data_IF_017788037519
#
_entry.id   IF_017788037519
#
_cell.length_a   1.000
_cell.length_b   1.000
_cell.length_c   1.000
_cell.angle_alpha   90.00
_cell.angle_beta   90.00
_cell.angle_gamma   90.00
#
_symmetry.space_group_name_H-M   'P 1'
#
loop_
_entity.id
_entity.type
_entity.pdbx_description
1 polymer ?
2 non-polymer ?
3 non-polymer ?
4 water ?
#
# COMPACT_ATOMS: atom_id res chain seq x y z
N UNK A 10 20.91 -24.42 -13.65
CA UNK A 10 20.57 -23.07 -14.17
C UNK A 10 20.95 -22.00 -13.15
N UNK A 11 21.15 -20.78 -13.64
CA UNK A 11 21.54 -19.66 -12.75
C UNK A 11 20.45 -18.60 -12.79
N UNK A 12 20.20 -17.96 -11.66
CA UNK A 12 19.20 -16.92 -11.57
C UNK A 12 19.76 -15.64 -10.96
N UNK A 13 19.15 -14.50 -11.32
CA UNK A 13 19.51 -13.20 -10.78
C UNK A 13 18.25 -12.40 -10.52
N UNK A 14 18.19 -11.76 -9.34
CA UNK A 14 17.13 -10.82 -9.02
C UNK A 14 17.77 -9.43 -8.95
N UNK A 15 17.28 -8.52 -9.79
CA UNK A 15 17.81 -7.16 -9.87
C UNK A 15 16.68 -6.14 -9.92
N UNK A 16 17.02 -4.89 -9.60
CA UNK A 16 16.12 -3.77 -9.80
C UNK A 16 15.81 -3.59 -11.29
N UNK A 17 14.57 -3.24 -11.60
CA UNK A 17 14.19 -2.91 -12.96
C UNK A 17 14.50 -1.45 -13.22
N UNK A 18 15.02 -1.18 -14.43
CA UNK A 18 15.32 0.15 -14.90
C UNK A 18 14.38 0.46 -16.06
N UNK A 19 14.40 1.70 -16.63
CA UNK A 19 13.49 2.08 -17.72
C UNK A 19 13.52 1.21 -18.97
N UNK A 20 14.69 0.63 -19.28
CA UNK A 20 14.82 -0.22 -20.45
C UNK A 20 14.09 -1.56 -20.29
N UNK A 21 13.67 -1.88 -19.06
CA UNK A 21 12.89 -3.08 -18.79
C UNK A 21 11.38 -2.92 -18.93
N UNK A 22 10.91 -1.70 -19.23
CA UNK A 22 9.49 -1.41 -19.30
C UNK A 22 8.71 -2.32 -20.25
N UNK A 23 9.26 -2.69 -21.43
CA UNK A 23 8.61 -3.66 -22.31
C UNK A 23 8.31 -5.00 -21.63
N UNK A 24 9.25 -5.48 -20.81
CA UNK A 24 9.12 -6.76 -20.13
C UNK A 24 8.08 -6.68 -19.02
N UNK A 25 8.13 -5.60 -18.24
CA UNK A 25 7.16 -5.36 -17.18
C UNK A 25 5.76 -5.28 -17.75
N UNK A 26 5.59 -4.47 -18.80
CA UNK A 26 4.34 -4.33 -19.51
C UNK A 26 3.75 -5.68 -19.92
N UNK A 27 4.58 -6.54 -20.52
CA UNK A 27 4.16 -7.85 -20.97
C UNK A 27 3.83 -8.79 -19.82
N UNK A 28 4.60 -8.71 -18.73
CA UNK A 28 4.34 -9.52 -17.55
C UNK A 28 3.03 -9.13 -16.89
N UNK A 29 2.78 -7.82 -16.77
CA UNK A 29 1.53 -7.33 -16.20
C UNK A 29 0.34 -7.82 -17.03
N UNK A 30 0.47 -7.75 -18.36
CA UNK A 30 -0.58 -8.21 -19.25
C UNK A 30 -0.86 -9.70 -19.04
N UNK A 31 0.21 -10.52 -19.01
CA UNK A 31 0.08 -11.94 -18.74
C UNK A 31 -0.65 -12.20 -17.43
N UNK A 32 -0.37 -11.38 -16.42
CA UNK A 32 -1.02 -11.53 -15.12
C UNK A 32 -2.50 -11.22 -15.23
N UNK A 33 -2.85 -10.11 -15.90
CA UNK A 33 -4.25 -9.77 -16.14
C UNK A 33 -5.02 -10.88 -16.85
N UNK A 34 -4.38 -11.58 -17.79
CA UNK A 34 -5.02 -12.65 -18.53
C UNK A 34 -5.27 -13.82 -17.61
N UNK A 35 -4.25 -14.19 -16.83
CA UNK A 35 -4.32 -15.24 -15.84
C UNK A 35 -5.39 -15.01 -14.78
N UNK A 36 -5.50 -13.76 -14.30
CA UNK A 36 -6.46 -13.38 -13.28
C UNK A 36 -7.87 -13.04 -13.77
N UNK A 37 -8.10 -13.14 -15.09
CA UNK A 37 -9.36 -12.73 -15.69
C UNK A 37 -9.71 -11.29 -15.35
N UNK A 38 -8.77 -10.37 -15.55
CA UNK A 38 -8.98 -8.95 -15.34
C UNK A 38 -8.39 -8.11 -16.47
N UNK A 39 -8.31 -8.70 -17.68
CA UNK A 39 -7.81 -8.01 -18.85
C UNK A 39 -8.58 -6.74 -19.19
N UNK A 40 -9.87 -6.72 -18.83
CA UNK A 40 -10.72 -5.57 -19.10
C UNK A 40 -10.33 -4.35 -18.27
N UNK A 41 -9.62 -4.57 -17.17
CA UNK A 41 -9.12 -3.49 -16.33
C UNK A 41 -7.76 -2.97 -16.78
N UNK A 42 -7.12 -3.70 -17.70
CA UNK A 42 -5.75 -3.44 -18.12
C UNK A 42 -5.73 -2.27 -19.11
N UNK A 43 -5.14 -1.15 -18.68
CA UNK A 43 -4.96 0.00 -19.55
C UNK A 43 -3.49 0.45 -19.62
N UNK A 44 -2.61 -0.27 -18.92
CA UNK A 44 -1.19 0.04 -18.85
C UNK A 44 -0.51 0.04 -20.21
N UNK A 45 0.40 0.98 -20.41
CA UNK A 45 1.24 1.05 -21.60
C UNK A 45 2.70 1.21 -21.19
N UNK A 46 3.61 1.03 -22.15
CA UNK A 46 5.03 1.28 -21.89
C UNK A 46 5.25 2.72 -21.45
N UNK A 47 4.64 3.67 -22.15
CA UNK A 47 4.80 5.07 -21.81
C UNK A 47 4.24 5.35 -20.42
N UNK A 48 3.10 4.72 -20.10
CA UNK A 48 2.52 4.84 -18.78
C UNK A 48 3.44 4.34 -17.67
N UNK A 49 4.01 3.15 -17.87
CA UNK A 49 4.90 2.56 -16.87
C UNK A 49 6.17 3.37 -16.68
N UNK A 50 6.82 3.75 -17.79
CA UNK A 50 7.97 4.63 -17.74
C UNK A 50 7.63 5.97 -17.06
N UNK A 51 6.39 6.44 -17.26
CA UNK A 51 5.95 7.72 -16.70
C UNK A 51 5.72 7.69 -15.20
N UNK A 52 5.54 6.49 -14.61
CA UNK A 52 5.18 6.38 -13.22
C UNK A 52 6.05 5.52 -12.30
N UNK A 53 6.82 4.57 -12.87
CA UNK A 53 7.57 3.61 -12.07
C UNK A 53 8.85 4.18 -11.44
N UNK A 54 9.37 5.29 -12.00
CA UNK A 54 10.70 5.81 -11.62
C UNK A 54 10.74 7.28 -11.14
N UNK A 55 9.69 7.77 -10.49
CA UNK A 55 9.64 9.17 -9.98
C UNK A 55 10.21 9.28 -8.57
N UNK A 56 10.70 8.18 -8.02
CA UNK A 56 11.25 8.15 -6.65
C UNK A 56 12.42 7.16 -6.63
N UNK A 57 13.18 7.20 -5.56
CA UNK A 57 14.30 6.28 -5.44
C UNK A 57 13.76 4.85 -5.25
N UNK A 58 14.51 3.81 -5.66
CA UNK A 58 14.13 2.44 -5.32
C UNK A 58 13.81 2.35 -3.83
N UNK A 59 12.69 1.69 -3.51
CA UNK A 59 12.30 1.40 -2.14
C UNK A 59 11.63 2.55 -1.39
N UNK A 60 11.70 3.78 -1.93
CA UNK A 60 10.94 4.91 -1.39
C UNK A 60 9.48 4.86 -1.85
N UNK A 61 9.24 4.25 -3.02
CA UNK A 61 7.92 4.14 -3.60
C UNK A 61 7.90 2.88 -4.47
N UNK A 62 7.08 2.86 -5.52
CA UNK A 62 6.95 1.69 -6.35
C UNK A 62 8.31 1.24 -6.87
N UNK A 63 8.56 -0.07 -6.77
CA UNK A 63 9.86 -0.68 -6.98
C UNK A 63 9.59 -2.04 -7.63
N UNK A 64 10.46 -2.45 -8.56
CA UNK A 64 10.27 -3.72 -9.25
C UNK A 64 11.57 -4.49 -9.26
N UNK A 65 11.50 -5.75 -8.80
CA UNK A 65 12.54 -6.73 -9.05
C UNK A 65 12.15 -7.60 -10.23
N UNK A 66 13.12 -7.89 -11.11
CA UNK A 66 12.98 -8.90 -12.14
C UNK A 66 13.83 -10.12 -11.76
N UNK A 67 13.29 -11.31 -12.01
CA UNK A 67 14.04 -12.55 -11.91
C UNK A 67 14.45 -12.98 -13.30
N UNK A 68 15.76 -13.18 -13.50
CA UNK A 68 16.31 -13.60 -14.77
C UNK A 68 16.99 -14.95 -14.60
N UNK A 69 17.00 -15.74 -15.68
CA UNK A 69 17.58 -17.10 -15.63
C UNK A 69 18.58 -17.29 -16.79
N UNK A 70 19.74 -17.88 -16.50
CA UNK A 70 20.77 -18.14 -17.52
C UNK A 70 21.31 -19.56 -17.32
N UNK A 71 21.79 -20.26 -18.38
CA UNK A 71 22.45 -21.54 -18.20
C UNK A 71 23.92 -21.27 -17.84
N UNK A 72 24.27 -19.99 -17.79
CA UNK A 72 25.68 -19.62 -17.51
C UNK A 72 25.69 -18.69 -16.30
N UNK A 73 26.77 -18.69 -15.49
CA UNK A 73 26.89 -17.76 -14.38
C UNK A 73 26.69 -16.31 -14.82
N UNK A 74 26.16 -15.48 -13.92
CA UNK A 74 25.88 -14.07 -14.25
C UNK A 74 27.15 -13.22 -14.09
N UNK A 75 27.23 -12.01 -14.72
CA UNK A 75 28.41 -11.15 -14.64
C UNK A 75 28.81 -10.66 -13.24
N UNK A 76 30.07 -10.88 -12.85
CA UNK A 76 30.51 -10.53 -11.48
C UNK A 76 30.77 -9.02 -11.37
N UNK A 83 25.38 0.83 -3.75
CA UNK A 83 24.70 1.42 -2.60
C UNK A 83 23.24 0.99 -2.52
N UNK A 84 22.88 0.38 -1.38
CA UNK A 84 21.49 0.14 -0.96
C UNK A 84 20.93 -1.18 -1.48
N UNK A 85 21.46 -1.64 -2.61
CA UNK A 85 21.03 -2.87 -3.24
C UNK A 85 22.12 -3.55 -4.05
N UNK A 86 22.27 -4.87 -3.85
CA UNK A 86 23.09 -5.71 -4.72
C UNK A 86 22.22 -6.88 -5.21
N UNK A 87 22.33 -7.29 -6.49
CA UNK A 87 21.47 -8.36 -7.01
C UNK A 87 21.66 -9.72 -6.32
N UNK A 88 20.54 -10.39 -6.04
CA UNK A 88 20.53 -11.72 -5.46
C UNK A 88 20.83 -12.78 -6.52
N UNK A 89 21.96 -13.48 -6.36
CA UNK A 89 22.35 -14.56 -7.26
C UNK A 89 22.11 -15.91 -6.59
N UNK A 90 21.78 -16.92 -7.40
CA UNK A 90 21.47 -18.25 -6.89
C UNK A 90 21.48 -19.26 -8.04
N UNK A 91 21.82 -20.52 -7.73
CA UNK A 91 21.91 -21.56 -8.73
C UNK A 91 21.27 -22.86 -8.23
N UNK A 92 20.55 -23.51 -9.12
CA UNK A 92 19.78 -24.72 -8.75
C UNK A 92 19.73 -25.62 -9.98
N UNK A 93 19.10 -26.77 -9.85
CA UNK A 93 18.95 -27.67 -11.02
C UNK A 93 17.48 -27.80 -11.38
N UNK A 94 17.19 -27.93 -12.67
CA UNK A 94 15.78 -28.11 -13.13
C UNK A 94 15.66 -29.54 -13.65
N UNK A 95 14.62 -30.26 -13.23
CA UNK A 95 14.47 -31.69 -13.58
C UNK A 95 14.55 -31.89 -15.10
N UNK A 96 13.98 -30.95 -15.87
CA UNK A 96 13.93 -31.10 -17.35
C UNK A 96 14.31 -29.78 -18.02
N UNK A 97 14.60 -29.76 -19.34
CA UNK A 97 14.82 -28.50 -20.04
C UNK A 97 13.53 -27.68 -20.08
N UNK A 98 13.65 -26.35 -20.07
CA UNK A 98 12.44 -25.48 -20.04
C UNK A 98 12.03 -25.17 -21.48
N UNK A 99 10.73 -25.20 -21.76
CA UNK A 99 10.24 -24.84 -23.10
C UNK A 99 9.53 -23.48 -23.01
N UNK A 100 10.17 -22.41 -23.47
CA UNK A 100 9.59 -21.05 -23.38
C UNK A 100 9.25 -20.54 -24.78
N UNK A 101 7.96 -20.50 -25.16
CA UNK A 101 7.58 -20.03 -26.49
C UNK A 101 7.78 -18.53 -26.68
N UNK A 102 7.79 -17.79 -25.57
CA UNK A 102 7.91 -16.34 -25.59
C UNK A 102 9.32 -15.85 -25.26
N UNK A 103 10.31 -16.75 -25.37
CA UNK A 103 11.68 -16.47 -24.95
C UNK A 103 12.19 -15.16 -25.54
N UNK A 104 12.02 -15.00 -26.87
CA UNK A 104 12.53 -13.86 -27.60
C UNK A 104 11.93 -12.53 -27.17
N UNK A 105 10.74 -12.56 -26.54
CA UNK A 105 10.13 -11.35 -26.00
C UNK A 105 10.68 -10.93 -24.63
N UNK A 106 11.55 -11.75 -24.04
CA UNK A 106 12.01 -11.52 -22.67
C UNK A 106 13.53 -11.60 -22.57
N UNK A 107 14.21 -10.99 -23.55
CA UNK A 107 15.66 -10.98 -23.65
C UNK A 107 16.20 -9.55 -23.52
N UNK A 108 16.67 -9.12 -22.33
CA UNK A 108 17.20 -7.77 -22.15
C UNK A 108 18.27 -7.38 -23.17
N UNK A 109 19.19 -8.32 -23.45
CA UNK A 109 20.37 -7.99 -24.23
C UNK A 109 20.43 -8.59 -25.63
N UNK A 110 20.25 -9.91 -25.73
CA UNK A 110 20.30 -10.64 -26.99
C UNK A 110 21.68 -11.24 -27.25
N UNK A 111 22.74 -10.61 -26.73
CA UNK A 111 24.06 -11.23 -26.67
C UNK A 111 24.04 -12.40 -25.69
N UNK A 112 23.62 -12.10 -24.45
CA UNK A 112 23.62 -13.05 -23.36
C UNK A 112 22.37 -13.92 -23.42
N UNK A 113 22.52 -15.18 -22.98
CA UNK A 113 21.40 -16.10 -22.82
C UNK A 113 20.79 -15.85 -21.44
N UNK A 114 20.14 -14.69 -21.31
CA UNK A 114 19.54 -14.24 -20.06
C UNK A 114 18.08 -13.94 -20.37
N UNK A 115 17.16 -14.61 -19.66
CA UNK A 115 15.74 -14.49 -19.93
C UNK A 115 15.02 -13.99 -18.68
N UNK A 116 14.10 -13.04 -18.87
CA UNK A 116 13.24 -12.57 -17.80
C UNK A 116 12.10 -13.56 -17.63
N UNK A 117 12.05 -14.22 -16.48
CA UNK A 117 11.09 -15.28 -16.20
C UNK A 117 9.96 -14.83 -15.28
N UNK A 118 10.20 -13.81 -14.46
CA UNK A 118 9.17 -13.29 -13.58
C UNK A 118 9.53 -11.94 -12.98
N UNK A 119 8.62 -11.41 -12.17
CA UNK A 119 8.87 -10.17 -11.45
C UNK A 119 8.06 -10.10 -10.16
N UNK A 120 8.39 -9.10 -9.34
CA UNK A 120 7.62 -8.75 -8.16
C UNK A 120 7.60 -7.24 -8.10
N UNK A 121 6.40 -6.67 -7.94
CA UNK A 121 6.21 -5.23 -7.91
C UNK A 121 5.64 -4.89 -6.53
N UNK A 122 6.33 -4.00 -5.81
CA UNK A 122 5.95 -3.68 -4.46
C UNK A 122 6.22 -2.22 -4.14
N UNK A 123 5.79 -1.80 -2.93
CA UNK A 123 6.01 -0.44 -2.47
C UNK A 123 5.92 -0.36 -0.95
N UNK A 124 6.44 0.72 -0.33
CA UNK A 124 6.25 0.96 1.10
C UNK A 124 4.77 1.11 1.47
N UNK A 125 4.35 0.38 2.50
CA UNK A 125 3.06 0.64 3.12
C UNK A 125 3.39 1.20 4.51
N UNK A 126 2.38 1.31 5.38
CA UNK A 126 2.62 1.84 6.71
C UNK A 126 1.71 1.21 7.75
N UNK A 127 2.09 0.04 8.33
CA UNK A 127 1.33 -0.53 9.45
C UNK A 127 1.48 0.36 10.68
N UNK A 128 0.45 1.19 10.93
CA UNK A 128 0.59 2.33 11.82
C UNK A 128 0.76 1.97 13.29
N UNK A 129 0.41 0.73 13.66
CA UNK A 129 0.67 0.23 15.01
C UNK A 129 2.16 0.06 15.28
N UNK A 130 2.95 -0.08 14.21
CA UNK A 130 4.39 -0.18 14.32
C UNK A 130 5.11 1.18 14.22
N UNK A 131 4.35 2.23 13.86
CA UNK A 131 4.88 3.56 13.59
C UNK A 131 6.09 3.50 12.66
N UNK A 132 5.95 2.75 11.56
CA UNK A 132 7.08 2.40 10.71
C UNK A 132 6.59 1.86 9.37
N UNK A 133 7.42 1.99 8.33
CA UNK A 133 7.07 1.45 7.02
C UNK A 133 7.14 -0.07 6.99
N UNK A 134 6.28 -0.65 6.14
CA UNK A 134 6.41 -2.03 5.71
C UNK A 134 6.60 -2.04 4.21
N UNK A 135 6.64 -3.23 3.61
CA UNK A 135 6.50 -3.38 2.18
C UNK A 135 5.17 -4.07 1.86
N UNK A 136 4.50 -3.59 0.82
CA UNK A 136 3.31 -4.23 0.29
C UNK A 136 3.67 -4.77 -1.08
N UNK A 137 3.44 -6.09 -1.29
CA UNK A 137 3.65 -6.70 -2.59
C UNK A 137 2.33 -6.67 -3.35
N UNK A 138 2.34 -5.92 -4.47
CA UNK A 138 1.19 -5.78 -5.34
C UNK A 138 1.07 -6.96 -6.30
N UNK A 139 2.20 -7.34 -6.90
CA UNK A 139 2.26 -8.42 -7.88
C UNK A 139 3.46 -9.31 -7.63
N UNK A 140 3.25 -10.62 -7.74
CA UNK A 140 4.32 -11.59 -7.87
C UNK A 140 3.89 -12.60 -8.93
N UNK A 141 4.76 -12.81 -9.93
CA UNK A 141 4.39 -13.56 -11.12
C UNK A 141 5.58 -14.26 -11.75
N UNK A 142 5.49 -15.58 -11.91
CA UNK A 142 6.44 -16.35 -12.70
C UNK A 142 5.73 -16.74 -13.99
N UNK A 143 6.38 -16.48 -15.13
CA UNK A 143 5.84 -16.93 -16.41
C UNK A 143 5.67 -18.44 -16.38
N UNK A 144 4.69 -18.94 -17.14
CA UNK A 144 4.20 -20.30 -17.00
C UNK A 144 5.28 -21.35 -17.19
N UNK A 145 6.21 -21.20 -18.17
CA UNK A 145 7.30 -22.17 -18.34
C UNK A 145 8.21 -22.34 -17.13
N UNK A 146 8.18 -21.37 -16.21
CA UNK A 146 9.13 -21.29 -15.12
C UNK A 146 8.52 -21.55 -13.73
N UNK A 147 7.24 -21.92 -13.68
CA UNK A 147 6.55 -22.14 -12.43
C UNK A 147 6.90 -23.48 -11.78
N UNK A 148 6.79 -23.52 -10.45
CA UNK A 148 7.00 -24.72 -9.67
C UNK A 148 8.37 -25.35 -9.89
N UNK A 149 9.41 -24.51 -9.88
CA UNK A 149 10.78 -24.97 -9.95
C UNK A 149 11.69 -24.27 -8.93
N UNK A 150 11.07 -23.54 -7.99
CA UNK A 150 11.79 -22.91 -6.90
C UNK A 150 12.18 -21.45 -7.15
N UNK A 151 11.71 -20.87 -8.26
CA UNK A 151 12.05 -19.50 -8.61
C UNK A 151 11.15 -18.50 -7.89
N UNK A 152 9.86 -18.82 -7.78
CA UNK A 152 8.90 -17.92 -7.18
C UNK A 152 9.22 -17.56 -5.73
N UNK A 153 9.72 -18.54 -4.98
CA UNK A 153 10.13 -18.32 -3.60
C UNK A 153 11.32 -17.37 -3.52
N UNK A 154 12.22 -17.42 -4.51
CA UNK A 154 13.34 -16.50 -4.58
C UNK A 154 12.89 -15.05 -4.69
N UNK A 155 11.80 -14.80 -5.42
CA UNK A 155 11.22 -13.48 -5.54
C UNK A 155 10.70 -12.97 -4.21
N UNK A 156 9.93 -13.80 -3.51
CA UNK A 156 9.36 -13.42 -2.22
C UNK A 156 10.46 -13.25 -1.19
N UNK A 157 11.45 -14.16 -1.22
CA UNK A 157 12.60 -14.10 -0.33
C UNK A 157 13.43 -12.83 -0.55
N UNK A 158 13.53 -12.39 -1.81
CA UNK A 158 14.27 -11.17 -2.14
C UNK A 158 13.64 -9.94 -1.48
N UNK A 159 12.31 -9.84 -1.56
CA UNK A 159 11.58 -8.77 -0.91
C UNK A 159 11.77 -8.80 0.60
N UNK A 160 11.65 -10.00 1.18
CA UNK A 160 11.82 -10.21 2.61
C UNK A 160 13.22 -9.84 3.09
N UNK A 161 14.26 -10.34 2.40
CA UNK A 161 15.63 -10.04 2.76
C UNK A 161 15.93 -8.55 2.64
N UNK A 162 15.44 -7.92 1.58
CA UNK A 162 15.59 -6.48 1.40
C UNK A 162 14.95 -5.73 2.57
N UNK A 163 13.75 -6.17 2.98
CA UNK A 163 13.05 -5.54 4.09
C UNK A 163 13.89 -5.53 5.36
N UNK A 164 14.51 -6.68 5.67
CA UNK A 164 15.39 -6.80 6.81
C UNK A 164 16.54 -5.79 6.65
N UNK A 165 17.22 -5.84 5.49
CA UNK A 165 18.35 -4.96 5.22
C UNK A 165 18.05 -3.49 5.50
N UNK A 166 16.81 -3.06 5.23
CA UNK A 166 16.40 -1.68 5.44
C UNK A 166 15.60 -1.46 6.72
N UNK A 167 15.48 -2.50 7.54
CA UNK A 167 14.76 -2.40 8.80
C UNK A 167 13.25 -2.19 8.65
N UNK A 168 12.68 -2.63 7.52
CA UNK A 168 11.24 -2.62 7.31
C UNK A 168 10.63 -3.72 8.18
N UNK A 169 9.53 -3.39 8.86
CA UNK A 169 9.01 -4.23 9.93
C UNK A 169 8.22 -5.45 9.48
N UNK A 170 7.50 -5.29 8.36
CA UNK A 170 6.46 -6.22 7.93
C UNK A 170 6.38 -6.26 6.41
N UNK A 171 6.00 -7.41 5.85
CA UNK A 171 5.65 -7.51 4.44
C UNK A 171 4.25 -8.09 4.32
N UNK A 172 3.38 -7.39 3.56
CA UNK A 172 1.99 -7.77 3.40
C UNK A 172 1.56 -7.73 1.94
N UNK A 173 0.42 -8.38 1.67
CA UNK A 173 -0.23 -8.39 0.37
C UNK A 173 -1.60 -9.03 0.56
N UNK A 174 -2.39 -9.05 -0.53
CA UNK A 174 -3.65 -9.78 -0.53
C UNK A 174 -3.66 -10.85 -1.62
N UNK A 175 -4.66 -11.73 -1.54
CA UNK A 175 -4.87 -12.80 -2.51
C UNK A 175 -6.36 -13.11 -2.59
N UNK A 176 -6.82 -13.46 -3.79
CA UNK A 176 -8.23 -13.75 -4.03
C UNK A 176 -8.45 -15.26 -3.87
N UNK A 177 -9.57 -15.63 -3.26
CA UNK A 177 -9.62 -16.99 -2.73
C UNK A 177 -9.91 -18.06 -3.78
N UNK A 178 -10.12 -17.69 -5.05
CA UNK A 178 -10.10 -18.67 -6.12
C UNK A 178 -8.67 -19.16 -6.38
N UNK A 179 -7.68 -18.35 -6.03
CA UNK A 179 -6.29 -18.66 -6.32
C UNK A 179 -5.67 -19.55 -5.24
N UNK A 180 -6.15 -20.80 -5.18
CA UNK A 180 -5.73 -21.78 -4.18
C UNK A 180 -4.24 -22.11 -4.25
N UNK A 181 -3.70 -22.16 -5.45
CA UNK A 181 -2.28 -22.40 -5.67
C UNK A 181 -1.40 -21.34 -4.99
N UNK A 182 -1.77 -20.06 -5.16
CA UNK A 182 -1.02 -18.97 -4.57
C UNK A 182 -1.20 -18.97 -3.05
N UNK A 183 -2.44 -19.18 -2.58
CA UNK A 183 -2.69 -19.33 -1.15
C UNK A 183 -1.78 -20.38 -0.52
N UNK A 184 -1.65 -21.54 -1.18
CA UNK A 184 -0.83 -22.64 -0.68
C UNK A 184 0.66 -22.33 -0.70
N UNK A 185 1.09 -21.62 -1.77
CA UNK A 185 2.44 -21.11 -1.88
C UNK A 185 2.79 -20.22 -0.69
N UNK A 186 1.92 -19.24 -0.42
CA UNK A 186 2.14 -18.29 0.66
C UNK A 186 2.20 -18.96 2.03
N UNK A 187 1.28 -19.91 2.28
CA UNK A 187 1.30 -20.69 3.50
C UNK A 187 2.63 -21.40 3.68
N UNK A 188 3.11 -22.03 2.60
CA UNK A 188 4.35 -22.79 2.62
C UNK A 188 5.56 -21.87 2.82
N UNK A 189 5.44 -20.62 2.39
CA UNK A 189 6.47 -19.61 2.59
C UNK A 189 6.46 -19.05 4.01
N UNK A 190 5.49 -19.47 4.84
CA UNK A 190 5.43 -19.06 6.23
C UNK A 190 4.60 -17.80 6.47
N UNK A 191 3.73 -17.45 5.51
CA UNK A 191 2.88 -16.27 5.64
C UNK A 191 1.63 -16.58 6.45
N UNK A 192 1.20 -15.61 7.26
CA UNK A 192 -0.10 -15.65 7.90
C UNK A 192 -1.14 -15.24 6.87
N UNK A 193 -2.28 -15.94 6.85
CA UNK A 193 -3.33 -15.73 5.87
C UNK A 193 -4.66 -15.50 6.59
N UNK A 194 -5.21 -14.28 6.46
CA UNK A 194 -6.40 -13.89 7.18
C UNK A 194 -7.57 -13.71 6.21
N UNK A 195 -8.53 -14.65 6.23
CA UNK A 195 -9.60 -14.61 5.24
C UNK A 195 -10.65 -13.56 5.58
N UNK A 196 -10.73 -13.11 6.83
CA UNK A 196 -11.85 -12.31 7.28
C UNK A 196 -11.75 -10.82 6.95
N UNK A 197 -11.04 -10.50 5.86
CA UNK A 197 -10.93 -9.13 5.37
C UNK A 197 -11.63 -8.95 4.03
N UNK A 198 -12.15 -7.74 3.78
CA UNK A 198 -12.72 -7.38 2.49
C UNK A 198 -11.97 -6.22 1.83
N UNK A 199 -11.80 -6.31 0.50
CA UNK A 199 -11.12 -5.27 -0.26
C UNK A 199 -12.11 -4.18 -0.67
N UNK A 200 -11.76 -2.92 -0.37
CA UNK A 200 -12.58 -1.78 -0.69
C UNK A 200 -11.92 -0.90 -1.75
N UNK A 201 -12.75 -0.22 -2.56
CA UNK A 201 -12.27 0.47 -3.74
C UNK A 201 -13.20 1.61 -4.17
N UNK A 202 -12.62 2.80 -4.32
CA UNK A 202 -13.22 3.87 -5.09
C UNK A 202 -12.49 3.93 -6.43
N UNK A 203 -13.21 3.61 -7.51
CA UNK A 203 -12.64 3.59 -8.84
C UNK A 203 -12.46 5.01 -9.36
N UNK A 204 -11.70 5.15 -10.45
CA UNK A 204 -11.55 6.42 -11.15
C UNK A 204 -12.87 7.13 -11.40
N UNK A 205 -13.91 6.37 -11.71
CA UNK A 205 -15.23 6.93 -11.94
C UNK A 205 -15.93 7.33 -10.65
N UNK A 206 -15.72 6.54 -9.58
CA UNK A 206 -16.26 6.87 -8.26
C UNK A 206 -15.66 8.17 -7.71
N UNK A 207 -14.36 8.36 -7.94
CA UNK A 207 -13.67 9.57 -7.51
C UNK A 207 -14.21 10.80 -8.22
N UNK A 208 -14.22 10.75 -9.56
CA UNK A 208 -14.75 11.83 -10.39
C UNK A 208 -16.17 12.23 -9.96
N UNK A 209 -16.99 11.23 -9.61
CA UNK A 209 -18.33 11.47 -9.10
C UNK A 209 -18.30 12.18 -7.74
N UNK A 210 -17.36 11.80 -6.87
CA UNK A 210 -17.20 12.46 -5.59
C UNK A 210 -16.70 13.89 -5.77
N UNK A 211 -15.88 14.11 -6.80
CA UNK A 211 -15.33 15.44 -7.05
C UNK A 211 -16.41 16.43 -7.48
N UNK A 212 -17.43 15.96 -8.22
CA UNK A 212 -18.58 16.77 -8.58
C UNK A 212 -19.47 16.87 -7.35
N UNK A 213 -19.89 18.09 -6.99
CA UNK A 213 -20.53 18.35 -5.72
C UNK A 213 -19.50 18.21 -4.58
N UNK B 10 -21.26 24.88 13.32
CA UNK B 10 -20.01 24.28 13.75
C UNK B 10 -19.11 24.02 12.54
N UNK B 11 -17.80 24.25 12.72
CA UNK B 11 -16.86 24.33 11.62
C UNK B 11 -15.78 23.27 11.69
N UNK B 12 -15.32 22.81 10.52
CA UNK B 12 -14.29 21.79 10.43
C UNK B 12 -13.19 22.19 9.45
N UNK B 13 -11.99 21.66 9.69
CA UNK B 13 -10.85 21.86 8.81
C UNK B 13 -10.08 20.55 8.69
N UNK B 14 -9.74 20.18 7.44
CA UNK B 14 -8.87 19.05 7.17
C UNK B 14 -7.56 19.62 6.64
N UNK B 15 -6.46 19.29 7.33
CA UNK B 15 -5.13 19.79 6.98
C UNK B 15 -4.11 18.66 7.06
N UNK B 16 -2.96 18.87 6.41
CA UNK B 16 -1.82 17.99 6.57
C UNK B 16 -1.30 18.03 8.00
N UNK B 17 -0.87 16.87 8.49
CA UNK B 17 -0.21 16.79 9.78
C UNK B 17 1.26 17.13 9.62
N UNK B 18 1.78 17.88 10.60
CA UNK B 18 3.19 18.22 10.71
C UNK B 18 3.76 17.54 11.95
N UNK B 19 5.08 17.63 12.21
CA UNK B 19 5.71 16.97 13.36
C UNK B 19 5.17 17.31 14.74
N UNK B 20 4.64 18.53 14.90
CA UNK B 20 4.07 18.95 16.17
C UNK B 20 2.73 18.26 16.46
N UNK B 21 2.16 17.59 15.45
CA UNK B 21 0.94 16.82 15.63
C UNK B 21 1.15 15.37 16.07
N UNK B 22 2.41 14.94 16.19
CA UNK B 22 2.66 13.53 16.45
C UNK B 22 2.06 13.03 17.77
N UNK B 23 1.97 13.85 18.84
CA UNK B 23 1.23 13.45 20.04
C UNK B 23 -0.21 13.05 19.77
N UNK B 24 -0.89 13.80 18.89
CA UNK B 24 -2.28 13.56 18.57
C UNK B 24 -2.43 12.30 17.73
N UNK B 25 -1.56 12.15 16.73
CA UNK B 25 -1.53 10.97 15.88
C UNK B 25 -1.32 9.72 16.74
N UNK B 26 -0.29 9.76 17.58
CA UNK B 26 0.03 8.69 18.51
C UNK B 26 -1.19 8.25 19.33
N UNK B 27 -1.90 9.22 19.90
CA UNK B 27 -3.07 8.96 20.72
C UNK B 27 -4.24 8.40 19.91
N UNK B 28 -4.42 8.91 18.69
CA UNK B 28 -5.46 8.43 17.81
C UNK B 28 -5.20 6.98 17.39
N UNK B 29 -3.94 6.68 17.02
CA UNK B 29 -3.57 5.32 16.66
C UNK B 29 -3.83 4.36 17.81
N UNK B 30 -3.47 4.77 19.03
CA UNK B 30 -3.70 3.95 20.21
C UNK B 30 -5.20 3.67 20.41
N UNK B 31 -6.01 4.73 20.32
CA UNK B 31 -7.46 4.59 20.42
C UNK B 31 -7.99 3.60 19.38
N UNK B 32 -7.42 3.62 18.17
CA UNK B 32 -7.84 2.71 17.12
C UNK B 32 -7.49 1.27 17.49
N UNK B 33 -6.24 1.04 17.95
CA UNK B 33 -5.84 -0.27 18.41
C UNK B 33 -6.75 -0.84 19.51
N UNK B 34 -7.23 0.02 20.42
CA UNK B 34 -8.10 -0.42 21.49
C UNK B 34 -9.45 -0.82 20.92
N UNK B 35 -9.99 0.01 20.04
CA UNK B 35 -11.24 -0.24 19.35
C UNK B 35 -11.23 -1.54 18.54
N UNK B 36 -10.11 -1.79 17.85
CA UNK B 36 -9.95 -2.97 17.02
C UNK B 36 -9.49 -4.25 17.73
N UNK B 37 -9.31 -4.18 19.05
CA UNK B 37 -8.71 -5.28 19.80
C UNK B 37 -7.37 -5.74 19.23
N UNK B 38 -6.46 -4.77 19.01
CA UNK B 38 -5.12 -5.08 18.54
C UNK B 38 -4.06 -4.27 19.29
N UNK B 39 -4.37 -3.92 20.54
CA UNK B 39 -3.45 -3.20 21.41
C UNK B 39 -2.12 -3.90 21.62
N UNK B 40 -2.13 -5.24 21.56
CA UNK B 40 -0.93 -6.04 21.74
C UNK B 40 0.07 -5.87 20.60
N UNK B 41 -0.42 -5.42 19.44
CA UNK B 41 0.43 -5.13 18.29
C UNK B 41 1.00 -3.72 18.30
N UNK B 42 0.49 -2.88 19.22
CA UNK B 42 0.81 -1.46 19.26
C UNK B 42 2.18 -1.28 19.93
N UNK B 43 3.17 -0.83 19.15
CA UNK B 43 4.48 -0.50 19.67
C UNK B 43 4.90 0.92 19.30
N UNK B 44 4.02 1.65 18.60
CA UNK B 44 4.28 3.01 18.13
C UNK B 44 4.56 3.97 19.29
N UNK B 45 5.51 4.87 19.05
CA UNK B 45 5.82 5.95 19.97
C UNK B 45 5.86 7.28 19.21
N UNK B 46 5.88 8.39 19.95
CA UNK B 46 6.06 9.70 19.34
C UNK B 46 7.36 9.77 18.55
N UNK B 47 8.45 9.31 19.14
CA UNK B 47 9.73 9.32 18.46
C UNK B 47 9.68 8.47 17.21
N UNK B 48 9.02 7.31 17.30
CA UNK B 48 8.86 6.43 16.16
C UNK B 48 8.11 7.12 15.00
N UNK B 49 6.98 7.74 15.33
CA UNK B 49 6.16 8.40 14.33
C UNK B 49 6.89 9.58 13.68
N UNK B 50 7.49 10.44 14.50
CA UNK B 50 8.31 11.53 14.01
C UNK B 50 9.47 11.02 13.15
N UNK B 51 10.01 9.85 13.50
CA UNK B 51 11.14 9.27 12.80
C UNK B 51 10.79 8.71 11.42
N UNK B 52 9.51 8.44 11.17
CA UNK B 52 9.09 7.78 9.94
C UNK B 52 8.03 8.44 9.07
N UNK B 53 7.22 9.36 9.64
CA UNK B 53 6.09 9.92 8.94
C UNK B 53 6.47 11.02 7.94
N UNK B 54 7.64 11.65 8.17
CA UNK B 54 8.03 12.84 7.38
C UNK B 54 9.35 12.69 6.60
N UNK B 55 9.66 11.50 6.07
CA UNK B 55 10.91 11.26 5.31
C UNK B 55 10.71 11.54 3.81
N UNK B 56 9.49 11.88 3.40
CA UNK B 56 9.17 12.17 2.00
C UNK B 56 8.19 13.33 1.96
N UNK B 57 8.00 13.90 0.77
CA UNK B 57 7.05 14.99 0.61
C UNK B 57 5.64 14.46 0.84
N UNK B 58 4.68 15.31 1.28
CA UNK B 58 3.29 14.91 1.36
C UNK B 58 2.89 14.27 0.03
N UNK B 59 2.18 13.13 0.11
CA UNK B 59 1.61 12.46 -1.04
C UNK B 59 2.58 11.60 -1.85
N UNK B 60 3.89 11.74 -1.62
CA UNK B 60 4.88 10.85 -2.21
C UNK B 60 4.97 9.52 -1.45
N UNK B 61 4.64 9.56 -0.16
CA UNK B 61 4.68 8.40 0.72
C UNK B 61 3.65 8.64 1.82
N UNK B 62 3.88 8.06 3.00
CA UNK B 62 2.92 8.16 4.08
C UNK B 62 2.58 9.62 4.35
N UNK B 63 1.27 9.88 4.49
CA UNK B 63 0.69 11.21 4.55
C UNK B 63 -0.48 11.12 5.53
N UNK B 64 -0.70 12.17 6.32
CA UNK B 64 -1.77 12.18 7.29
C UNK B 64 -2.55 13.48 7.21
N UNK B 65 -3.88 13.34 7.06
CA UNK B 65 -4.80 14.45 7.29
C UNK B 65 -5.38 14.36 8.69
N UNK B 66 -5.47 15.51 9.37
CA UNK B 66 -6.22 15.63 10.61
C UNK B 66 -7.50 16.42 10.34
N UNK B 67 -8.61 15.99 10.95
CA UNK B 67 -9.84 16.73 10.93
C UNK B 67 -9.98 17.46 12.28
N UNK B 68 -10.14 18.77 12.22
CA UNK B 68 -10.30 19.61 13.40
C UNK B 68 -11.67 20.26 13.38
N UNK B 69 -12.25 20.46 14.58
CA UNK B 69 -13.56 21.08 14.74
C UNK B 69 -13.45 22.32 15.62
N UNK B 70 -14.22 23.36 15.26
CA UNK B 70 -14.34 24.56 16.05
C UNK B 70 -15.78 25.08 16.00
N UNK B 71 -16.27 25.75 17.07
CA UNK B 71 -17.51 26.52 16.99
C UNK B 71 -17.34 27.86 16.27
N UNK B 72 -16.09 28.23 16.00
CA UNK B 72 -15.78 29.45 15.28
C UNK B 72 -15.17 29.13 13.91
N UNK B 73 -15.34 30.01 12.90
CA UNK B 73 -14.64 29.84 11.62
C UNK B 73 -13.12 29.81 11.76
N UNK B 74 -12.50 28.98 10.93
CA UNK B 74 -11.04 28.83 10.95
C UNK B 74 -10.48 30.01 10.17
N UNK B 75 -9.45 30.70 10.72
CA UNK B 75 -8.93 31.87 10.06
C UNK B 75 -7.86 31.57 9.03
N UNK B 76 -7.80 32.40 7.99
CA UNK B 76 -6.81 32.22 6.91
C UNK B 76 -5.85 33.38 6.94
N UNK B 83 1.53 22.78 -0.29
CA UNK B 83 2.22 23.18 -1.53
C UNK B 83 1.42 22.81 -2.77
N UNK B 84 1.13 21.51 -2.89
CA UNK B 84 0.08 20.99 -3.77
C UNK B 84 -1.18 20.71 -2.96
N UNK B 85 -1.43 21.54 -1.93
CA UNK B 85 -2.48 21.30 -0.97
C UNK B 85 -2.99 22.58 -0.30
N UNK B 86 -4.32 22.72 -0.22
CA UNK B 86 -4.96 23.73 0.59
C UNK B 86 -5.97 23.02 1.51
N UNK B 87 -6.10 23.44 2.80
CA UNK B 87 -7.01 22.75 3.72
C UNK B 87 -8.48 22.82 3.33
N UNK B 88 -9.17 21.69 3.47
CA UNK B 88 -10.60 21.58 3.23
C UNK B 88 -11.40 22.17 4.39
N UNK B 89 -12.14 23.25 4.13
CA UNK B 89 -13.02 23.84 5.11
C UNK B 89 -14.47 23.47 4.82
N UNK B 90 -15.27 23.33 5.87
CA UNK B 90 -16.66 22.91 5.75
C UNK B 90 -17.38 23.24 7.06
N UNK B 91 -18.68 23.54 6.95
CA UNK B 91 -19.48 23.93 8.10
C UNK B 91 -20.87 23.33 7.99
N UNK B 92 -21.40 22.87 9.14
CA UNK B 92 -22.78 22.39 9.22
C UNK B 92 -23.23 22.33 10.67
N UNK B 93 -24.50 21.97 10.87
CA UNK B 93 -25.11 21.91 12.19
C UNK B 93 -24.96 20.53 12.81
N UNK B 94 -24.97 20.49 14.14
CA UNK B 94 -25.01 19.25 14.90
C UNK B 94 -26.14 19.38 15.92
N UNK B 95 -26.92 18.31 16.06
CA UNK B 95 -28.22 18.33 16.70
C UNK B 95 -28.14 18.79 18.16
N UNK B 96 -27.24 18.16 18.91
CA UNK B 96 -27.11 18.35 20.34
C UNK B 96 -25.63 18.41 20.69
N UNK B 97 -25.24 18.90 21.89
CA UNK B 97 -23.85 19.27 22.16
C UNK B 97 -22.93 18.06 22.29
N UNK B 98 -21.71 18.19 21.75
CA UNK B 98 -20.70 17.16 21.85
C UNK B 98 -20.20 17.12 23.30
N UNK B 99 -19.89 15.92 23.78
CA UNK B 99 -19.26 15.73 25.07
C UNK B 99 -17.94 14.99 24.86
N UNK B 100 -16.84 15.74 24.95
CA UNK B 100 -15.51 15.18 24.69
C UNK B 100 -14.68 15.15 25.97
N UNK B 101 -14.54 13.97 26.63
CA UNK B 101 -13.77 13.88 27.87
C UNK B 101 -12.27 14.09 27.67
N UNK B 102 -11.79 13.81 26.45
CA UNK B 102 -10.39 13.89 26.12
C UNK B 102 -10.01 15.18 25.38
N UNK B 103 -10.88 16.19 25.47
CA UNK B 103 -10.73 17.42 24.72
C UNK B 103 -9.33 18.02 24.87
N UNK B 104 -8.88 18.12 26.13
CA UNK B 104 -7.61 18.75 26.48
C UNK B 104 -6.40 18.04 25.88
N UNK B 105 -6.54 16.75 25.55
CA UNK B 105 -5.47 16.01 24.91
C UNK B 105 -5.38 16.23 23.39
N UNK B 106 -6.32 16.98 22.82
CA UNK B 106 -6.41 17.12 21.38
C UNK B 106 -6.55 18.58 20.95
N UNK B 107 -5.75 19.44 21.59
CA UNK B 107 -5.73 20.88 21.37
C UNK B 107 -4.39 21.34 20.80
N UNK B 108 -4.26 21.51 19.46
CA UNK B 108 -2.99 21.96 18.88
C UNK B 108 -2.46 23.26 19.49
N UNK B 109 -3.37 24.23 19.68
CA UNK B 109 -3.04 25.51 20.29
C UNK B 109 -4.06 25.70 21.42
N UNK B 110 -3.55 25.77 22.65
CA UNK B 110 -4.37 25.77 23.86
C UNK B 110 -5.22 27.04 24.05
N UNK B 111 -4.87 28.10 23.32
CA UNK B 111 -5.69 29.31 23.29
C UNK B 111 -7.01 29.05 22.58
N UNK B 112 -6.93 28.60 21.32
CA UNK B 112 -8.08 28.58 20.44
C UNK B 112 -8.89 27.30 20.60
N UNK B 113 -10.19 27.42 20.35
CA UNK B 113 -11.14 26.33 20.51
C UNK B 113 -11.16 25.47 19.24
N UNK B 114 -10.03 24.80 18.98
CA UNK B 114 -9.86 23.93 17.84
C UNK B 114 -9.45 22.57 18.39
N UNK B 115 -10.24 21.53 18.08
CA UNK B 115 -10.02 20.21 18.62
C UNK B 115 -9.81 19.21 17.49
N UNK B 116 -8.79 18.34 17.65
CA UNK B 116 -8.55 17.26 16.71
C UNK B 116 -9.53 16.13 17.03
N UNK B 117 -10.43 15.85 16.09
CA UNK B 117 -11.51 14.90 16.26
C UNK B 117 -11.27 13.57 15.56
N UNK B 118 -10.45 13.59 14.50
CA UNK B 118 -10.10 12.37 13.80
C UNK B 118 -8.94 12.54 12.83
N UNK B 119 -8.58 11.46 12.15
CA UNK B 119 -7.54 11.51 11.14
C UNK B 119 -7.74 10.43 10.09
N UNK B 120 -6.96 10.54 9.00
CA UNK B 120 -6.88 9.50 7.98
C UNK B 120 -5.41 9.44 7.59
N UNK B 121 -4.87 8.21 7.57
CA UNK B 121 -3.46 7.99 7.26
C UNK B 121 -3.43 7.13 6.01
N UNK B 122 -2.74 7.61 4.98
CA UNK B 122 -2.72 6.93 3.69
C UNK B 122 -1.37 7.07 3.00
N UNK B 123 -1.23 6.37 1.87
CA UNK B 123 -0.02 6.44 1.06
C UNK B 123 -0.27 6.02 -0.38
N UNK B 124 0.64 6.36 -1.31
CA UNK B 124 0.57 5.84 -2.67
C UNK B 124 0.68 4.31 -2.72
N UNK B 125 -0.24 3.69 -3.45
CA UNK B 125 -0.10 2.29 -3.81
C UNK B 125 0.11 2.28 -5.31
N UNK B 126 0.03 1.11 -5.95
CA UNK B 126 0.24 1.04 -7.39
C UNK B 126 -0.60 -0.07 -8.03
N UNK B 127 -1.86 0.21 -8.41
CA UNK B 127 -2.66 -0.76 -9.17
C UNK B 127 -2.06 -0.93 -10.56
N UNK B 128 -1.29 -2.01 -10.75
CA UNK B 128 -0.38 -2.10 -11.87
C UNK B 128 -1.04 -2.25 -13.23
N UNK B 129 -2.32 -2.64 -13.25
CA UNK B 129 -3.10 -2.68 -14.48
C UNK B 129 -3.35 -1.28 -15.03
N UNK B 130 -3.28 -0.27 -14.15
CA UNK B 130 -3.46 1.11 -14.55
C UNK B 130 -2.14 1.81 -14.89
N UNK B 131 -1.02 1.13 -14.61
CA UNK B 131 0.33 1.68 -14.77
C UNK B 131 0.46 3.08 -14.17
N UNK B 132 -0.04 3.23 -12.94
CA UNK B 132 -0.04 4.52 -12.27
C UNK B 132 -0.36 4.33 -10.79
N UNK B 133 -0.05 5.35 -9.99
CA UNK B 133 -0.28 5.32 -8.56
C UNK B 133 -1.75 5.43 -8.22
N UNK B 134 -2.12 4.79 -7.10
CA UNK B 134 -3.37 5.04 -6.41
C UNK B 134 -3.05 5.57 -5.02
N UNK B 135 -4.10 5.77 -4.20
CA UNK B 135 -3.91 5.96 -2.77
C UNK B 135 -4.49 4.75 -2.03
N UNK B 136 -3.77 4.32 -0.99
CA UNK B 136 -4.26 3.29 -0.08
C UNK B 136 -4.49 3.96 1.26
N UNK B 137 -5.70 3.82 1.79
CA UNK B 137 -6.04 4.34 3.12
C UNK B 137 -5.80 3.22 4.13
N UNK B 138 -4.83 3.46 5.02
CA UNK B 138 -4.46 2.52 6.08
C UNK B 138 -5.40 2.66 7.28
N UNK B 139 -5.66 3.92 7.67
CA UNK B 139 -6.49 4.21 8.84
C UNK B 139 -7.44 5.35 8.53
N UNK B 140 -8.69 5.21 8.97
CA UNK B 140 -9.64 6.30 9.07
C UNK B 140 -10.35 6.15 10.41
N UNK B 141 -10.37 7.22 11.20
CA UNK B 141 -10.83 7.16 12.58
C UNK B 141 -11.38 8.50 13.06
N UNK B 142 -12.62 8.48 13.53
CA UNK B 142 -13.22 9.61 14.23
C UNK B 142 -13.28 9.21 15.71
N UNK B 143 -12.80 10.09 16.59
CA UNK B 143 -12.93 9.86 18.02
C UNK B 143 -14.42 9.72 18.36
N UNK B 144 -14.71 8.93 19.40
CA UNK B 144 -16.06 8.45 19.66
C UNK B 144 -17.07 9.59 19.84
N UNK B 145 -16.71 10.70 20.54
CA UNK B 145 -17.64 11.83 20.69
C UNK B 145 -18.10 12.47 19.38
N UNK B 146 -17.36 12.22 18.29
CA UNK B 146 -17.56 12.90 17.02
C UNK B 146 -18.10 12.02 15.90
N UNK B 147 -18.44 10.77 16.22
CA UNK B 147 -18.95 9.83 15.21
C UNK B 147 -20.41 10.08 14.87
N UNK B 148 -20.80 9.66 13.66
CA UNK B 148 -22.17 9.75 13.18
C UNK B 148 -22.72 11.18 13.20
N UNK B 149 -21.90 12.13 12.75
CA UNK B 149 -22.34 13.51 12.59
C UNK B 149 -21.92 14.11 11.25
N UNK B 150 -21.42 13.26 10.33
CA UNK B 150 -21.05 13.68 9.00
C UNK B 150 -19.59 14.09 8.84
N UNK B 151 -18.77 13.86 9.88
CA UNK B 151 -17.36 14.22 9.83
C UNK B 151 -16.51 13.17 9.12
N UNK B 152 -16.83 11.89 9.37
CA UNK B 152 -16.06 10.79 8.82
C UNK B 152 -16.04 10.78 7.29
N UNK B 153 -17.18 11.15 6.67
CA UNK B 153 -17.27 11.24 5.22
C UNK B 153 -16.38 12.36 4.68
N UNK B 154 -16.23 13.45 5.44
CA UNK B 154 -15.33 14.53 5.05
C UNK B 154 -13.89 14.06 4.93
N UNK B 155 -13.47 13.14 5.81
CA UNK B 155 -12.14 12.57 5.76
C UNK B 155 -11.92 11.75 4.48
N UNK B 156 -12.88 10.87 4.18
CA UNK B 156 -12.79 10.03 2.99
C UNK B 156 -12.87 10.89 1.73
N UNK B 157 -13.77 11.88 1.74
CA UNK B 157 -13.93 12.81 0.64
C UNK B 157 -12.65 13.63 0.39
N UNK B 158 -11.93 13.98 1.47
CA UNK B 158 -10.69 14.72 1.35
C UNK B 158 -9.62 13.94 0.59
N UNK B 159 -9.48 12.65 0.92
CA UNK B 159 -8.57 11.76 0.23
C UNK B 159 -8.96 11.62 -1.25
N UNK B 160 -10.26 11.43 -1.51
CA UNK B 160 -10.78 11.29 -2.85
C UNK B 160 -10.55 12.54 -3.70
N UNK B 161 -10.89 13.71 -3.16
CA UNK B 161 -10.70 14.96 -3.87
C UNK B 161 -9.22 15.23 -4.16
N UNK B 162 -8.37 14.97 -3.17
CA UNK B 162 -6.93 15.09 -3.36
C UNK B 162 -6.44 14.18 -4.48
N UNK B 163 -6.95 12.94 -4.52
CA UNK B 163 -6.58 11.98 -5.55
C UNK B 163 -6.86 12.53 -6.95
N UNK B 164 -8.06 13.10 -7.13
CA UNK B 164 -8.43 13.74 -8.38
C UNK B 164 -7.42 14.83 -8.70
N UNK B 165 -7.22 15.76 -7.75
CA UNK B 165 -6.32 16.89 -7.93
C UNK B 165 -4.94 16.47 -8.45
N UNK B 166 -4.46 15.30 -8.02
CA UNK B 166 -3.16 14.80 -8.42
C UNK B 166 -3.21 13.73 -9.51
N UNK B 167 -4.41 13.47 -10.06
CA UNK B 167 -4.59 12.50 -11.11
C UNK B 167 -4.32 11.05 -10.67
N UNK B 168 -4.50 10.77 -9.38
CA UNK B 168 -4.41 9.41 -8.86
C UNK B 168 -5.67 8.65 -9.31
N UNK B 169 -5.47 7.43 -9.78
CA UNK B 169 -6.50 6.70 -10.50
C UNK B 169 -7.58 6.05 -9.63
N UNK B 170 -7.16 5.59 -8.44
CA UNK B 170 -7.94 4.68 -7.61
C UNK B 170 -7.64 4.95 -6.14
N UNK B 171 -8.64 4.74 -5.28
CA UNK B 171 -8.43 4.73 -3.83
C UNK B 171 -8.94 3.41 -3.25
N UNK B 172 -8.07 2.71 -2.52
CA UNK B 172 -8.37 1.41 -1.97
C UNK B 172 -7.99 1.30 -0.49
N UNK B 173 -8.54 0.28 0.16
CA UNK B 173 -8.25 -0.05 1.54
C UNK B 173 -8.87 -1.41 1.82
N UNK B 174 -8.64 -1.94 3.04
CA UNK B 174 -9.31 -3.14 3.49
C UNK B 174 -10.10 -2.87 4.77
N UNK B 175 -10.95 -3.85 5.12
CA UNK B 175 -11.81 -3.79 6.30
C UNK B 175 -12.07 -5.21 6.79
N UNK B 176 -12.14 -5.38 8.11
CA UNK B 176 -12.36 -6.69 8.71
C UNK B 176 -13.86 -6.89 8.92
N UNK B 177 -14.35 -8.10 8.67
CA UNK B 177 -15.78 -8.24 8.48
C UNK B 177 -16.59 -8.23 9.77
N UNK B 178 -15.95 -8.17 10.94
CA UNK B 178 -16.69 -7.88 12.17
C UNK B 178 -17.13 -6.42 12.21
N UNK B 179 -16.41 -5.56 11.47
CA UNK B 179 -16.68 -4.12 11.53
C UNK B 179 -17.79 -3.74 10.55
N UNK B 180 -19.01 -4.17 10.86
CA UNK B 180 -20.16 -3.99 9.97
C UNK B 180 -20.53 -2.52 9.81
N UNK B 181 -20.34 -1.72 10.86
CA UNK B 181 -20.57 -0.29 10.79
C UNK B 181 -19.68 0.39 9.74
N UNK B 182 -18.39 0.05 9.72
CA UNK B 182 -17.47 0.61 8.75
C UNK B 182 -17.77 0.12 7.34
N UNK B 183 -18.06 -1.20 7.20
CA UNK B 183 -18.51 -1.76 5.94
C UNK B 183 -19.70 -0.98 5.37
N UNK B 184 -20.69 -0.68 6.21
CA UNK B 184 -21.89 0.04 5.79
C UNK B 184 -21.62 1.49 5.44
N UNK B 185 -20.72 2.12 6.20
CA UNK B 185 -20.23 3.45 5.90
C UNK B 185 -19.64 3.51 4.49
N UNK B 186 -18.71 2.58 4.21
CA UNK B 186 -18.02 2.52 2.93
C UNK B 186 -18.99 2.30 1.76
N UNK B 187 -19.94 1.37 1.94
CA UNK B 187 -20.99 1.13 0.96
C UNK B 187 -21.76 2.41 0.65
N UNK B 188 -22.15 3.14 1.70
CA UNK B 188 -22.91 4.36 1.58
C UNK B 188 -22.09 5.47 0.91
N UNK B 189 -20.76 5.42 1.07
CA UNK B 189 -19.86 6.35 0.42
C UNK B 189 -19.62 6.01 -1.04
N UNK B 190 -20.21 4.90 -1.52
CA UNK B 190 -20.12 4.50 -2.92
C UNK B 190 -18.92 3.61 -3.25
N UNK B 191 -18.33 2.99 -2.22
CA UNK B 191 -17.20 2.08 -2.42
C UNK B 191 -17.68 0.69 -2.83
N UNK B 192 -16.91 0.05 -3.73
CA UNK B 192 -17.07 -1.36 -4.03
C UNK B 192 -16.42 -2.15 -2.91
N UNK B 193 -17.08 -3.24 -2.49
CA UNK B 193 -16.60 -4.05 -1.38
C UNK B 193 -16.50 -5.51 -1.81
N UNK B 194 -15.27 -6.04 -1.85
CA UNK B 194 -15.01 -7.38 -2.35
C UNK B 194 -14.60 -8.31 -1.21
N UNK B 195 -15.48 -9.22 -0.82
CA UNK B 195 -15.20 -10.03 0.36
C UNK B 195 -14.22 -11.17 0.05
N UNK B 196 -14.07 -11.55 -1.23
CA UNK B 196 -13.37 -12.77 -1.56
C UNK B 196 -11.85 -12.64 -1.61
N UNK B 197 -11.29 -11.72 -0.81
CA UNK B 197 -9.85 -11.55 -0.66
C UNK B 197 -9.37 -11.96 0.74
N UNK B 198 -8.13 -12.46 0.82
CA UNK B 198 -7.49 -12.73 2.09
C UNK B 198 -6.23 -11.89 2.30
N UNK B 199 -6.03 -11.42 3.54
CA UNK B 199 -4.86 -10.62 3.89
C UNK B 199 -3.70 -11.55 4.25
N UNK B 200 -2.54 -11.32 3.63
CA UNK B 200 -1.34 -12.09 3.88
C UNK B 200 -0.27 -11.25 4.56
N UNK B 201 0.58 -11.90 5.37
CA UNK B 201 1.53 -11.19 6.21
C UNK B 201 2.74 -12.03 6.55
N UNK B 202 3.94 -11.47 6.27
CA UNK B 202 5.18 -11.91 6.89
C UNK B 202 5.53 -10.92 7.99
N UNK B 203 5.47 -11.37 9.25
CA UNK B 203 5.74 -10.53 10.40
C UNK B 203 7.23 -10.28 10.52
N UNK B 204 7.59 -9.30 11.36
CA UNK B 204 8.99 -9.01 11.67
C UNK B 204 9.79 -10.25 12.03
N UNK B 205 9.14 -11.18 12.74
CA UNK B 205 9.77 -12.43 13.15
C UNK B 205 9.89 -13.41 11.98
N UNK B 206 8.88 -13.43 11.11
CA UNK B 206 8.90 -14.27 9.91
C UNK B 206 10.00 -13.86 8.95
N UNK B 207 10.21 -12.54 8.82
CA UNK B 207 11.26 -11.99 7.97
C UNK B 207 12.64 -12.40 8.47
N UNK B 208 12.92 -12.09 9.75
CA UNK B 208 14.18 -12.45 10.38
C UNK B 208 14.51 -13.93 10.22
N UNK B 209 13.49 -14.78 10.33
CA UNK B 209 13.63 -16.21 10.11
C UNK B 209 14.00 -16.53 8.66
N UNK B 210 13.38 -15.83 7.72
CA UNK B 210 13.70 -15.99 6.31
C UNK B 210 15.12 -15.49 6.01
N UNK B 211 15.55 -14.45 6.72
CA UNK B 211 16.88 -13.88 6.51
C UNK B 211 17.99 -14.86 6.91
N UNK B 212 17.74 -15.68 7.93
CA UNK B 212 18.70 -16.66 8.41
C UNK B 212 19.21 -17.69 7.40
N UNK B 213 18.50 -17.84 6.25
CA UNK B 213 18.97 -18.74 5.20
C UNK B 213 20.21 -18.14 4.52
#
# INVERSE_FOLDING_TARGET
>A
GPLGSTGHRMFSRIRLATPTDVPFIHKLIHQMAVFERLTHLFVATESGLASTLFNSRPFQAVTVFLLEISPSPFPTTHDASSPDFTPFLETHKVDLPIEDPDREKFLPDKLNDVVVAGFVLFFPNYPSFLAKQGFYIEDIFMREPYRRKGFGKLLLTAVAKQAVKLGVGRVEWIVIDWNVNAINFYEQMGAQVFKEWRLCRLTGDALQAIDKLNI
>B
GPLGSTGHRMFSRIRLATPTDVPFIHKLIHQMAVFERLTHLFVATESGLASTLFNSRPFQAVTVFLLEISPSPFPTTHDASSPDFTPFLETHKVDLPIEDPDREKFLPDKLNDVVVAGFVLFFPNYPSFLAKQGFYIEDIFMREPYRRKGFGKLLLTAVAKQAVKLGVGRVEWIVIDWNVNAINFYEQMGAQVFKEWRLCRLTGDALQAIDKLNI
#
